data_IF_254244093192
#
_entry.id   IF_254244093192
#
_cell.length_a   1.000
_cell.length_b   1.000
_cell.length_c   1.000
_cell.angle_alpha   90.00
_cell.angle_beta   90.00
_cell.angle_gamma   90.00
#
_symmetry.space_group_name_H-M   'P 1'
#
loop_
_entity.id
_entity.type
_entity.pdbx_description
1 polymer ?
#
# COMPACT_ATOMS: atom_id res chain seq x y z
N UNK A 1 -0.36 -4.97 4.05
CA UNK A 1 -0.60 -6.48 3.88
C UNK A 1 -0.66 -6.89 5.10
N UNK A 2 1.08 -7.07 6.31
CA UNK A 2 1.49 -7.60 7.08
C UNK A 2 0.80 -7.17 8.69
N UNK A 3 1.08 -5.25 8.17
CA UNK A 3 0.00 -4.95 9.76
C UNK A 3 -1.27 -4.61 9.74
N UNK A 4 -1.82 -5.10 8.26
CA UNK A 4 -3.62 -5.37 8.55
C UNK A 4 -3.83 -6.59 8.91
N UNK A 5 -3.41 -7.57 8.94
CA UNK A 5 -3.46 -9.06 9.26
C UNK A 5 -3.41 -9.19 10.77
N UNK A 6 -1.97 -7.90 11.35
CA UNK A 6 -2.08 -7.92 12.76
C UNK A 6 -2.78 -7.03 13.43
N UNK A 7 -3.44 -5.83 13.22
CA UNK A 7 -4.51 -4.91 13.51
C UNK A 7 -5.73 -6.05 13.60
N UNK A 8 -5.79 -6.99 12.79
CA UNK A 8 -7.24 -7.81 12.56
C UNK A 8 -7.03 -9.18 13.93
N UNK A 9 -6.14 -9.25 13.80
CA UNK A 9 -5.32 -10.57 15.18
C UNK A 9 -5.65 -9.88 16.17
N UNK A 10 -5.48 -8.69 16.41
CA UNK A 10 -5.64 -8.12 17.74
C UNK A 10 -6.72 -7.77 18.24
N UNK A 11 -8.22 -7.29 17.12
CA UNK A 11 -9.33 -7.09 17.74
C UNK A 11 -10.37 -8.63 18.04
N UNK A 12 -9.61 -9.78 17.36
CA UNK A 12 -10.12 -11.34 17.53
C UNK A 12 -9.68 -12.25 18.43
N UNK A 13 -9.21 -11.83 19.41
CA UNK A 13 -8.19 -12.97 20.42
C UNK A 13 -7.16 -13.62 20.17
N UNK A 14 -6.64 -14.39 21.17
CA UNK A 14 -5.21 -15.29 20.73
C UNK A 14 -5.82 -16.67 20.70
N UNK A 15 -6.53 -16.72 20.03
CA UNK A 15 -6.95 -18.22 19.53
C UNK A 15 -6.71 -18.58 18.30
N UNK A 16 -7.04 -17.76 17.22
CA UNK A 16 -7.09 -17.44 15.93
C UNK A 16 -5.80 -17.01 14.88
N UNK A 17 -4.64 -16.77 15.76
CA UNK A 17 -3.35 -16.60 15.10
C UNK A 17 -2.68 -17.46 14.30
N UNK A 18 -2.91 -18.39 14.26
CA UNK A 18 -1.97 -19.87 13.93
C UNK A 18 -2.46 -20.38 12.36
N UNK A 19 -4.50 -20.15 12.15
CA UNK A 19 -4.79 -20.84 11.25
C UNK A 19 -5.45 -19.61 10.46
N UNK A 20 -4.93 -18.42 10.88
CA UNK A 20 -5.36 -17.17 10.38
C UNK A 20 -3.93 -16.93 9.13
N UNK A 21 -2.68 -16.88 9.18
CA UNK A 21 -1.97 -16.27 8.33
C UNK A 21 -2.24 -17.38 7.17
N UNK A 22 -2.47 -18.40 6.75
CA UNK A 22 -3.16 -18.71 4.98
C UNK A 22 -3.91 -18.21 4.64
N UNK A 23 -5.01 -18.17 5.79
CA UNK A 23 -6.65 -17.19 5.42
C UNK A 23 -6.31 -15.75 5.68
N UNK A 24 -5.49 -15.41 5.82
CA UNK A 24 -5.36 -13.40 6.05
C UNK A 24 -5.22 -13.22 5.12
N UNK A 25 -4.58 -13.47 4.11
CA UNK A 25 -4.13 -12.97 2.89
C UNK A 25 -5.42 -13.24 1.86
N UNK A 26 -6.29 -13.89 1.98
CA UNK A 26 -7.57 -14.04 1.64
C UNK A 26 -8.95 -13.42 2.52
N UNK A 27 -8.87 -13.29 3.42
CA UNK A 27 -9.46 -12.26 4.04
C UNK A 27 -9.77 -10.90 3.90
N UNK A 28 -7.78 -10.62 3.54
CA UNK A 28 -7.85 -9.10 3.30
C UNK A 28 -8.65 -9.13 1.98
N UNK A 29 -8.56 -10.08 1.06
CA UNK A 29 -8.68 -9.97 -0.56
C UNK A 29 -10.10 -9.89 -0.81
N UNK A 30 -10.75 -10.49 -0.17
CA UNK A 30 -12.31 -10.96 -0.41
C UNK A 30 -12.85 -10.38 0.47
N UNK A 31 -12.44 -10.00 2.15
CA UNK A 31 -13.58 -9.23 3.16
C UNK A 31 -13.89 -10.35 3.92
N UNK A 32 -13.83 -11.68 3.69
CA UNK A 32 -14.79 -12.76 3.78
C UNK A 32 -13.82 -14.26 4.46
N UNK A 33 -14.04 -14.48 5.13
CA UNK A 33 -13.58 -15.99 5.85
C UNK A 33 -14.76 -16.84 6.53
N UNK A 34 -14.40 -18.67 6.22
CA UNK A 34 -15.65 -19.31 6.85
C UNK A 34 -14.55 -19.53 7.82
N UNK A 35 -15.15 -19.57 9.49
CA UNK A 35 -14.55 -20.00 10.51
C UNK A 35 -15.69 -20.66 11.31
N UNK A 36 -15.48 -21.60 12.27
CA UNK A 36 -16.45 -21.97 13.29
C UNK A 36 -17.90 -22.33 12.45
N UNK A 37 -17.68 -22.84 11.16
CA UNK A 37 -19.10 -23.75 10.65
C UNK A 37 -19.76 -22.09 9.94
N UNK A 38 -19.57 -20.80 10.21
CA UNK A 38 -20.18 -19.80 9.91
C UNK A 38 -19.22 -19.07 8.52
N UNK A 39 -19.92 -18.37 8.13
CA UNK A 39 -19.23 -17.21 7.19
C UNK A 39 -19.02 -15.64 7.54
N UNK A 40 -18.09 -15.19 7.96
CA UNK A 40 -17.77 -14.22 8.86
C UNK A 40 -17.56 -13.10 7.75
N UNK A 41 -17.96 -11.86 7.72
CA UNK A 41 -17.90 -10.68 6.94
C UNK A 41 -17.47 -9.68 7.29
N UNK A 42 -16.05 -9.27 6.94
CA UNK A 42 -15.24 -8.12 7.66
C UNK A 42 -15.20 -7.08 6.54
N UNK A 43 -15.61 -7.22 5.30
CA UNK A 43 -15.44 -5.98 4.49
C UNK A 43 -15.59 -4.72 4.43
N UNK A 44 -16.21 -4.26 5.62
CA UNK A 44 -16.68 -2.93 6.22
C UNK A 44 -15.39 -2.32 6.94
N UNK A 45 -14.62 -3.38 7.69
CA UNK A 45 -13.96 -3.05 8.83
C UNK A 45 -12.62 -3.15 8.05
N UNK A 46 -12.04 -3.51 7.04
CA UNK A 46 -11.42 -3.56 6.17
C UNK A 46 -11.06 -2.41 5.22
N UNK A 47 -11.90 -1.88 4.79
CA UNK A 47 -12.33 -0.74 4.16
C UNK A 47 -12.24 0.52 5.01
N UNK A 48 -12.37 0.24 6.18
CA UNK A 48 -11.91 1.04 7.18
C UNK A 48 -10.52 1.21 7.81
N UNK A 49 -10.19 -0.10 8.05
CA UNK A 49 -9.04 0.07 8.11
C UNK A 49 -7.65 1.02 6.88
N UNK A 50 -7.86 0.25 5.82
CA UNK A 50 -7.64 1.03 4.83
C UNK A 50 -7.25 2.05 4.61
N UNK A 51 -9.05 3.12 4.54
CA UNK A 51 -9.01 4.29 5.09
C UNK A 51 -8.43 5.16 5.99
N UNK A 52 -8.71 4.56 6.87
CA UNK A 52 -8.04 5.42 8.42
C UNK A 52 -5.69 5.66 8.23
N UNK A 53 -5.77 4.13 7.54
CA UNK A 53 -4.26 3.95 6.88
C UNK A 53 -3.95 4.98 5.84
N UNK A 54 -4.97 5.44 4.50
CA UNK A 54 -4.38 6.36 3.87
C UNK A 54 -4.44 7.59 4.54
N UNK A 55 -5.39 8.31 5.30
CA UNK A 55 -5.91 10.07 5.38
C UNK A 55 -4.38 9.96 6.70
N UNK A 56 -4.11 8.61 7.56
CA UNK A 56 -2.66 8.97 8.04
C UNK A 56 -1.51 9.14 7.25
N UNK A 57 -1.59 8.62 6.20
CA UNK A 57 -0.21 8.50 5.09
C UNK A 57 -0.02 9.85 4.47
N UNK A 58 -1.81 10.24 4.16
CA UNK A 58 -1.72 11.75 3.77
C UNK A 58 -1.62 12.82 4.17
N UNK A 59 -1.89 12.63 5.54
CA UNK A 59 -2.14 13.82 6.77
C UNK A 59 -0.52 13.98 6.69
N UNK A 60 0.67 12.76 7.16
CA UNK A 60 1.91 13.09 7.15
C UNK A 60 2.71 13.81 5.77
N UNK A 61 1.80 13.41 4.29
CA UNK A 61 2.15 14.15 3.19
C UNK A 61 2.07 15.65 3.21
N UNK A 62 0.93 15.86 3.31
CA UNK A 62 0.33 17.11 3.50
C UNK A 62 1.13 18.28 4.07
N UNK A 63 1.49 17.61 5.12
CA UNK A 63 2.58 17.82 6.19
C UNK A 63 3.57 18.63 6.35
N UNK A 64 4.10 17.47 5.01
CA UNK A 64 5.54 17.65 4.84
C UNK A 64 5.38 18.87 3.27
N UNK A 65 4.96 18.37 2.74
CA UNK A 65 5.06 19.17 1.50
C UNK A 65 3.83 20.39 1.36
N UNK A 66 3.36 21.03 2.40
CA UNK A 66 2.40 22.24 2.33
C UNK A 66 2.83 23.57 1.46
N UNK A 67 3.85 23.68 0.87
CA UNK A 67 4.56 24.97 0.80
C UNK A 67 5.25 24.92 -0.90
N UNK A 68 5.09 23.11 -0.95
CA UNK A 68 5.68 22.57 -2.26
C UNK A 68 5.01 21.95 -3.35
N UNK A 69 3.72 21.41 -2.23
CA UNK A 69 2.55 20.57 -3.16
C UNK A 69 2.29 20.96 -4.53
N UNK A 70 1.87 22.24 -5.25
CA UNK A 70 1.33 23.05 -6.09
C UNK A 70 2.39 22.82 -7.43
N UNK A 71 3.80 23.02 -6.76
CA UNK A 71 4.68 22.56 -7.63
C UNK A 71 5.13 21.20 -8.44
N UNK A 72 4.02 20.29 -7.67
CA UNK A 72 4.29 18.84 -8.57
C UNK A 72 3.04 18.63 -9.41
N UNK A 73 3.73 18.28 -10.95
CA UNK A 73 2.99 18.35 -11.98
C UNK A 73 2.11 16.47 -11.60
N UNK A 74 2.80 15.74 -11.32
CA UNK A 74 2.33 14.53 -10.71
C UNK A 74 3.19 13.60 -9.94
N UNK A 75 2.09 12.92 -8.80
CA UNK A 75 2.60 12.22 -8.15
C UNK A 75 2.73 10.75 -7.87
N UNK A 76 3.66 10.05 -7.66
CA UNK A 76 3.55 8.67 -8.32
C UNK A 76 4.19 7.67 -6.65
N UNK A 77 2.56 6.72 -6.55
CA UNK A 77 2.20 5.98 -5.78
C UNK A 77 3.34 4.69 -6.06
N UNK A 78 3.96 4.44 -4.91
CA UNK A 78 4.34 2.53 -5.59
C UNK A 78 4.84 1.94 -3.78
N UNK A 79 5.16 0.70 -4.17
CA UNK A 79 5.14 -0.60 -2.91
C UNK A 79 3.62 -1.37 -2.27
N UNK A 80 3.40 -2.20 -2.30
CA UNK A 80 1.87 -2.92 -2.06
C UNK A 80 1.58 -2.33 -1.10
N UNK A 81 1.71 -1.46 -0.06
CA UNK A 81 0.83 -0.72 0.46
C UNK A 81 0.04 0.67 -0.44
N UNK A 82 0.72 0.71 -0.83
CA UNK A 82 -0.02 2.02 -2.39
C UNK A 82 -0.63 1.59 -2.81
N UNK A 83 -1.21 0.27 -3.48
CA UNK A 83 -2.21 -0.47 -3.59
C UNK A 83 -2.91 -0.44 -3.01
N UNK A 84 -2.63 -0.90 -2.18
CA UNK A 84 -3.96 -1.44 -1.17
C UNK A 84 -4.54 0.06 -0.56
N UNK A 85 -3.96 0.77 -0.99
CA UNK A 85 -4.74 2.48 -0.31
C UNK A 85 -5.40 3.49 -1.37
N UNK A 86 -4.69 3.19 -2.76
CA UNK A 86 -5.03 4.00 -3.96
C UNK A 86 -6.01 4.95 -3.92
N UNK A 87 -6.76 4.02 -3.78
CA UNK A 87 -8.53 4.83 -3.94
C UNK A 87 -8.97 5.66 -2.80
N UNK A 88 -8.45 5.49 -1.74
CA UNK A 88 -8.53 6.31 -0.61
C UNK A 88 -7.59 7.30 -0.85
N UNK A 89 -6.44 7.50 -1.43
CA UNK A 89 -5.48 8.51 -1.57
C UNK A 89 -5.95 9.38 -2.82
N UNK A 90 -6.02 8.90 -3.87
CA UNK A 90 -6.83 9.56 -4.89
C UNK A 90 -7.73 10.43 -4.60
N UNK A 91 -8.70 10.25 -3.95
CA UNK A 91 -9.85 11.26 -3.91
C UNK A 91 -9.69 12.66 -2.70
N UNK A 92 -8.44 12.35 -2.44
CA UNK A 92 -8.70 13.74 -0.90
C UNK A 92 -7.14 14.47 -1.59
N UNK A 93 -6.78 13.73 -3.17
CA UNK A 93 -5.38 14.60 -4.13
C UNK A 93 -6.38 15.50 -5.24
N UNK A 94 -7.72 16.24 -5.20
CA UNK A 94 -8.07 16.63 -6.25
C UNK A 94 -6.81 18.10 -7.08
N UNK A 95 -6.32 18.05 -5.82
CA UNK A 95 -5.11 19.29 -6.28
C UNK A 95 -3.82 18.01 -6.78
N UNK A 96 -3.23 17.63 -6.68
CA UNK A 96 -2.63 16.58 -6.93
C UNK A 96 -2.86 15.51 -7.58
N UNK A 97 -2.13 15.17 -9.18
CA UNK A 97 -2.06 14.45 -10.04
C UNK A 97 -1.40 12.94 -9.25
N UNK A 98 -2.05 12.33 -8.56
CA UNK A 98 -1.72 10.88 -7.92
C UNK A 98 -1.51 9.62 -8.99
N UNK A 99 -0.70 9.06 -8.73
CA UNK A 99 -0.61 7.43 -10.35
C UNK A 99 -0.25 6.80 -9.25
N UNK A 100 -0.43 5.02 -9.84
CA UNK A 100 0.15 4.06 -9.51
C UNK A 100 1.38 4.24 -10.21
N UNK A 101 2.44 3.67 -9.80
CA UNK A 101 3.63 3.08 -10.87
C UNK A 101 2.94 1.86 -11.37
N UNK A 102 3.53 1.80 -12.91
CA UNK A 102 3.06 0.38 -13.47
C UNK A 102 3.25 -0.58 -13.04
N UNK A 103 4.28 -1.01 -12.55
CA UNK A 103 5.05 -2.23 -11.35
C UNK A 103 5.16 -1.58 -9.97
N UNK A 104 4.27 -1.04 -9.49
CA UNK A 104 4.08 -1.00 -7.98
C UNK A 104 4.93 -1.62 -6.97
N UNK A 105 4.70 -3.03 -6.84
CA UNK A 105 5.10 -3.42 -5.80
C UNK A 105 6.81 -3.87 -6.52
N UNK A 106 7.19 -3.74 -7.54
CA UNK A 106 8.54 -3.90 -7.92
C UNK A 106 9.43 -2.55 -8.24
N UNK A 107 8.47 -1.23 -7.72
CA UNK A 107 9.41 -0.20 -7.97
C UNK A 107 10.58 -0.24 -7.73
N UNK A 108 10.91 0.13 -6.34
CA UNK A 108 12.29 -0.32 -5.58
C UNK A 108 13.13 -0.85 -6.60
N UNK A 109 12.97 -2.23 -6.96
CA UNK A 109 13.96 -3.63 -7.66
C UNK A 109 13.95 -2.80 -9.09
N UNK A 110 13.03 -2.44 -9.61
CA UNK A 110 12.98 -1.63 -10.82
C UNK A 110 13.95 -0.39 -11.32
N UNK A 111 13.70 0.35 -9.80
CA UNK A 111 14.53 1.25 -9.59
C UNK A 111 16.24 1.47 -9.78
N UNK A 112 16.33 0.52 -8.93
CA UNK A 112 17.90 -0.26 -8.81
C UNK A 112 18.23 -0.79 -10.26
N UNK A 113 17.52 -1.69 -10.90
CA UNK A 113 17.93 -2.07 -11.97
C UNK A 113 18.34 -1.47 -13.22
N UNK A 114 17.62 -0.19 -13.20
CA UNK A 114 17.81 1.02 -14.17
C UNK A 114 19.42 1.32 -13.73
N UNK A 115 18.85 1.61 -12.60
CA UNK A 115 20.61 2.68 -12.35
C UNK A 115 21.93 2.12 -12.22
N UNK A 116 21.45 0.89 -12.02
CA UNK A 116 22.62 0.01 -12.41
C UNK A 116 23.37 -0.29 -13.87
N UNK A 117 22.48 -0.56 -14.53
CA UNK A 117 22.13 -0.60 -16.02
C UNK A 117 23.12 0.64 -16.79
N UNK A 118 22.22 1.77 -16.17
CA UNK A 118 23.23 3.30 -16.41
C UNK A 118 24.35 3.40 -15.96
N UNK A 119 24.84 3.10 -14.84
CA UNK A 119 26.03 2.76 -13.90
C UNK A 119 27.38 1.87 -15.14
N UNK A 120 27.10 1.21 -15.88
CA UNK A 120 27.71 -0.11 -16.40
C UNK A 120 27.71 0.67 -17.78
N UNK A 121 26.78 1.21 -18.76
CA UNK A 121 26.88 1.69 -19.94
C UNK A 121 27.86 3.00 -19.81
N UNK A 122 27.97 4.26 -18.49
CA UNK A 122 28.73 4.76 -18.52
C UNK A 122 30.15 4.74 -18.58
N UNK A 123 30.39 3.59 -17.60
CA UNK A 123 31.50 2.81 -17.73
C UNK A 123 32.18 2.11 -18.96
N UNK A 124 31.63 1.50 -19.55
CA UNK A 124 32.15 1.41 -20.94
C UNK A 124 32.50 1.86 -22.11
N UNK A 125 31.86 3.42 -21.57
CA UNK A 125 31.93 4.52 -22.89
C UNK A 125 33.70 5.29 -22.17
N UNK A 126 33.73 5.00 -21.25
CA UNK A 126 35.12 5.57 -20.33
C UNK A 126 36.30 4.87 -20.90
N UNK A 127 36.30 3.85 -21.30
CA UNK A 127 37.54 3.14 -22.10
C UNK A 127 37.54 2.70 -23.55
#
# INVERSE_FOLDING_TARGET
MYKIGLDLGYKYTKGVADNIYSNLLRLIQTGKVYFNREQLDFSQDIKDIKRDRAEKVLNEITKKWTDIILYFNAVFASGGGSIDMFDYLKVVSESLKLELAKDSQMGNALGYHKIAELAELKSKVRH
#
